data_IF_170356807828
#
_entry.id   IF_170356807828
#
_cell.length_a   1.000
_cell.length_b   1.000
_cell.length_c   1.000
_cell.angle_alpha   90.00
_cell.angle_beta   90.00
_cell.angle_gamma   90.00
#
_symmetry.space_group_name_H-M   'P 1'
#
loop_
_entity.id
_entity.type
_entity.pdbx_description
1 polymer ?
#
# COMPACT_ATOMS: atom_id res chain seq x y z
N UNK A 1 0.14 -4.66 -10.18
CA UNK A 1 -1.12 -5.01 -9.52
C UNK A 1 -1.70 -3.37 -9.34
N UNK A 2 -2.66 -3.47 -8.85
CA UNK A 2 -3.25 -2.40 -8.30
C UNK A 2 -4.34 -2.75 -7.32
N UNK A 3 -4.27 -1.70 -6.24
CA UNK A 3 -5.13 -2.01 -5.17
C UNK A 3 -5.73 -0.86 -4.65
N UNK A 4 -6.49 -0.60 -3.97
CA UNK A 4 -7.95 -1.79 -3.00
C UNK A 4 -7.74 -2.65 -4.61
N UNK A 5 -8.48 -4.22 -4.16
CA UNK A 5 -9.05 -5.11 -5.30
C UNK A 5 -9.99 -4.11 -5.52
N UNK A 6 -9.73 -4.29 -7.26
CA UNK A 6 -11.48 -3.73 -7.83
C UNK A 6 -12.46 -5.33 -8.08
N UNK A 7 -13.96 -4.64 -7.58
CA UNK A 7 -14.43 -6.36 -8.11
C UNK A 7 -14.87 -6.67 -8.88
N UNK A 8 -14.22 -6.16 -10.42
CA UNK A 8 -13.90 -6.38 -11.69
C UNK A 8 -12.65 -6.62 -12.10
N UNK A 9 -12.10 -6.31 -13.23
CA UNK A 9 -11.32 -6.38 -13.59
C UNK A 9 -9.74 -5.06 -13.20
N UNK A 10 -10.34 -3.90 -13.53
CA UNK A 10 -9.83 -2.52 -13.10
C UNK A 10 -10.58 -1.51 -12.91
N UNK A 11 -12.18 -1.84 -12.71
CA UNK A 11 -13.00 -0.68 -12.74
C UNK A 11 -13.14 -0.19 -11.06
N UNK A 12 -13.43 0.86 -10.55
CA UNK A 12 -14.07 1.00 -9.19
C UNK A 12 -15.22 1.70 -9.65
N UNK A 13 -16.38 1.22 -8.92
CA UNK A 13 -17.48 2.10 -8.47
C UNK A 13 -18.13 1.84 -7.39
N UNK A 14 -18.47 3.10 -6.84
CA UNK A 14 -18.79 3.90 -5.33
C UNK A 14 -19.63 4.63 -5.68
N UNK A 15 -20.68 5.10 -4.46
CA UNK A 15 -21.48 6.02 -4.22
C UNK A 15 -20.67 6.87 -2.85
N UNK A 16 -20.72 8.28 -3.27
CA UNK A 16 -19.88 9.52 -2.08
C UNK A 16 -20.93 9.33 -1.54
N UNK A 17 -22.44 9.39 -1.75
CA UNK A 17 -23.61 9.35 -0.85
C UNK A 17 -23.58 7.85 0.45
N UNK A 18 -23.27 7.30 0.12
CA UNK A 18 -22.91 5.59 0.36
C UNK A 18 -21.85 5.17 1.50
N UNK A 19 -21.44 5.61 2.79
CA UNK A 19 -20.09 5.11 3.08
C UNK A 19 -19.93 3.92 3.05
N UNK A 20 -20.50 2.88 3.44
CA UNK A 20 -20.93 1.29 2.82
C UNK A 20 -19.96 1.08 1.50
N UNK A 21 -20.31 1.77 0.41
CA UNK A 21 -20.00 1.15 -0.61
C UNK A 21 -18.52 1.64 -1.23
N UNK A 22 -17.43 2.02 -0.63
CA UNK A 22 -16.36 2.06 -0.76
C UNK A 22 -15.03 2.01 0.58
N UNK A 23 -16.03 1.35 2.14
CA UNK A 23 -15.81 0.85 2.98
C UNK A 23 -14.44 -0.86 2.95
N UNK A 24 -14.71 -1.24 1.99
CA UNK A 24 -13.97 -2.32 1.74
C UNK A 24 -12.58 -1.33 1.45
N UNK A 25 -12.95 -0.49 0.16
CA UNK A 25 -12.04 -0.31 -0.33
C UNK A 25 -10.66 0.34 0.57
N UNK A 26 -11.07 1.05 1.30
CA UNK A 26 -10.28 1.87 2.43
C UNK A 26 -9.67 0.85 3.28
N UNK A 27 -10.49 -0.52 3.65
CA UNK A 27 -9.84 -1.25 4.51
C UNK A 27 -8.82 -2.13 4.07
N UNK A 28 -8.85 -2.55 2.08
CA UNK A 28 -8.08 -2.79 1.79
C UNK A 28 -6.61 -2.17 1.39
N UNK A 29 -6.45 -1.03 1.74
CA UNK A 29 -5.35 -0.18 1.77
C UNK A 29 -4.72 0.21 2.99
N UNK A 30 -5.18 0.08 4.40
CA UNK A 30 -4.54 -0.24 5.14
C UNK A 30 -3.50 -1.20 6.08
N UNK A 31 -2.83 -2.08 5.21
CA UNK A 31 -1.91 -2.84 5.82
C UNK A 31 -0.40 -2.77 5.54
N UNK A 32 -0.61 -1.35 5.80
CA UNK A 32 1.15 -0.30 5.62
C UNK A 32 1.09 0.39 7.15
N UNK A 33 0.26 0.01 8.38
CA UNK A 33 0.61 0.21 9.61
C UNK A 33 1.72 0.58 10.11
N UNK A 34 2.58 1.42 10.71
CA UNK A 34 3.92 1.08 11.05
C UNK A 34 4.08 -0.06 12.23
N UNK A 35 2.73 -0.21 12.80
CA UNK A 35 2.49 -1.85 14.36
C UNK A 35 2.35 -3.01 13.74
N UNK A 36 2.61 -2.71 12.38
CA UNK A 36 2.30 -4.54 11.49
C UNK A 36 4.10 -4.54 11.52
N UNK A 37 4.37 -3.55 10.87
CA UNK A 37 5.69 -3.78 10.52
C UNK A 37 7.29 -3.37 11.12
N UNK A 38 6.19 -3.41 12.97
CA UNK A 38 7.68 -3.75 13.87
C UNK A 38 8.54 -4.58 13.78
N UNK A 39 8.43 -5.53 13.10
CA UNK A 39 9.42 -6.67 12.78
C UNK A 39 10.54 -6.46 11.78
N UNK A 40 10.16 -5.29 10.88
CA UNK A 40 11.15 -5.22 9.25
C UNK A 40 12.16 -4.13 9.80
N UNK A 41 13.45 -4.26 9.09
CA UNK A 41 14.10 -3.33 9.13
C UNK A 41 14.27 -2.03 8.52
N UNK A 42 14.77 -0.87 8.73
CA UNK A 42 15.13 0.55 7.74
C UNK A 42 16.49 -0.42 6.96
N UNK A 43 15.88 -0.18 5.74
CA UNK A 43 17.22 -0.63 4.64
C UNK A 43 17.79 0.78 3.87
N UNK A 44 18.87 0.74 3.35
CA UNK A 44 18.84 1.94 2.98
C UNK A 44 18.72 2.26 1.69
N UNK A 45 17.90 3.35 1.20
CA UNK A 45 17.52 4.04 0.07
C UNK A 45 18.52 4.08 -1.52
N UNK A 46 17.97 3.65 -2.51
CA UNK A 46 18.61 3.79 -4.04
C UNK A 46 19.86 2.59 -4.57
N UNK A 47 19.56 1.61 -3.47
CA UNK A 47 20.73 0.52 -3.13
C UNK A 47 19.92 -0.32 -3.07
N UNK A 48 20.36 -1.36 -4.46
CA UNK A 48 19.74 -3.05 -3.99
C UNK A 48 20.28 -3.74 -2.46
N UNK A 49 19.59 -4.08 -1.74
CA UNK A 49 19.71 -4.52 -0.56
C UNK A 49 19.89 -5.82 -0.59
N UNK A 50 21.29 -6.68 -1.11
CA UNK A 50 22.19 -7.88 -1.17
C UNK A 50 22.51 -8.34 0.24
N UNK A 51 21.50 -9.67 0.75
CA UNK A 51 22.02 -10.00 1.96
C UNK A 51 22.67 -11.77 1.67
N UNK A 52 24.04 -12.06 2.50
CA UNK A 52 24.45 -13.16 2.61
C UNK A 52 24.30 -13.65 4.11
N UNK A 53 23.00 -13.31 4.44
CA UNK A 53 23.23 -14.29 5.40
C UNK A 53 22.25 -15.63 5.38
N UNK A 54 22.17 -16.74 6.47
CA UNK A 54 20.67 -17.77 5.96
C UNK A 54 19.59 -17.16 7.26
N UNK A 55 19.52 -16.21 7.64
CA UNK A 55 17.99 -15.16 7.74
C UNK A 55 18.33 -13.83 6.85
N UNK A 56 17.30 -13.90 6.17
CA UNK A 56 16.52 -13.25 5.79
C UNK A 56 15.80 -12.03 6.55
N UNK A 57 16.23 -10.74 6.28
CA UNK A 57 15.31 -9.57 6.72
C UNK A 57 14.49 -8.87 5.26
N UNK A 58 13.34 -8.21 5.83
CA UNK A 58 12.69 -7.50 4.94
C UNK A 58 12.70 -5.92 5.40
N UNK A 59 12.74 -4.59 4.03
CA UNK A 59 12.57 -3.50 4.31
C UNK A 59 11.51 -3.32 4.72
N UNK A 60 11.24 -2.42 5.92
CA UNK A 60 9.73 -1.28 6.33
C UNK A 60 9.78 -0.52 4.77
N UNK A 61 8.08 -0.15 4.86
CA UNK A 61 7.52 0.37 3.86
C UNK A 61 6.95 2.14 4.38
N UNK A 62 7.60 3.07 4.26
CA UNK A 62 7.19 4.21 4.91
C UNK A 62 5.58 4.60 4.53
N UNK A 63 4.80 4.64 4.76
CA UNK A 63 3.60 4.96 4.30
C UNK A 63 3.42 6.74 3.98
N UNK A 64 4.62 7.53 4.49
CA UNK A 64 4.85 8.63 4.48
C UNK A 64 5.56 8.90 2.51
N UNK A 65 5.48 8.23 2.28
CA UNK A 65 6.23 7.90 0.71
C UNK A 65 4.90 8.25 -0.02
N UNK A 66 3.74 7.40 0.23
CA UNK A 66 2.57 7.61 -0.29
C UNK A 66 1.91 9.36 -0.40
N UNK A 67 2.60 10.19 0.29
CA UNK A 67 2.23 11.75 0.77
C UNK A 67 0.49 11.56 1.23
N UNK A 68 -0.45 12.17 0.44
CA UNK A 68 -1.55 12.18 0.58
C UNK A 68 -2.53 11.04 0.82
N UNK A 69 -2.20 10.06 -0.13
CA UNK A 69 -2.72 8.97 -0.22
C UNK A 69 -2.00 7.70 1.24
N UNK A 70 -0.99 8.05 1.89
CA UNK A 70 -0.83 7.25 2.95
C UNK A 70 -1.49 6.74 3.70
N UNK A 71 -2.84 7.86 3.95
CA UNK A 71 -3.54 7.46 5.08
C UNK A 71 -3.67 8.21 6.48
N UNK A 72 -1.99 8.70 6.47
CA UNK A 72 -1.96 9.66 7.93
C UNK A 72 -2.34 10.28 7.88
N UNK A 73 -3.00 11.42 6.90
CA UNK A 73 -3.34 12.85 7.04
C UNK A 73 -4.79 12.83 7.04
N UNK A 74 -5.16 11.33 5.76
CA UNK A 74 -6.68 11.25 5.32
C UNK A 74 -6.89 9.74 5.64
N UNK A 75 -7.40 9.22 6.61
CA UNK A 75 -7.92 7.81 7.09
C UNK A 75 -8.52 6.86 5.83
N UNK A 76 -9.37 8.33 4.98
CA UNK A 76 -10.62 7.64 3.98
C UNK A 76 -10.08 7.54 2.77
N UNK A 77 -8.40 7.91 2.70
CA UNK A 77 -7.72 7.54 1.31
C UNK A 77 -8.97 8.77 0.06
N UNK A 78 -8.78 9.77 0.67
CA UNK A 78 -9.82 10.40 -0.50
C UNK A 78 -11.36 9.87 -1.16
N UNK A 79 -11.59 9.08 -0.35
CA UNK A 79 -12.92 8.40 -1.14
C UNK A 79 -14.04 9.14 -1.07
N UNK A 80 -14.23 9.81 0.51
CA UNK A 80 -15.14 10.79 0.65
C UNK A 80 -14.89 12.05 -0.19
N UNK A 81 -14.17 12.09 -0.85
CA UNK A 81 -13.89 13.71 -1.74
C UNK A 81 -13.84 13.11 -2.62
N UNK A 82 -14.29 11.76 -3.13
CA UNK A 82 -14.61 11.60 -4.73
C UNK A 82 -12.98 11.60 -5.85
N UNK A 83 -12.41 11.93 -4.88
CA UNK A 83 -11.03 11.51 -5.13
C UNK A 83 -9.72 10.25 -4.33
N UNK A 84 -10.37 9.09 -5.40
CA UNK A 84 -10.12 8.33 -4.36
C UNK A 84 -8.27 7.81 -4.54
N UNK A 85 -7.53 7.36 -4.35
CA UNK A 85 -6.13 7.11 -3.86
C UNK A 85 -6.27 5.60 -4.31
N UNK A 86 -5.74 5.23 -5.58
CA UNK A 86 -5.15 3.74 -5.79
C UNK A 86 -3.75 3.55 -5.66
N UNK A 87 -3.42 2.48 -5.21
CA UNK A 87 -1.76 2.37 -4.93
C UNK A 87 -1.27 0.86 -6.03
N UNK A 88 -0.28 0.99 -6.64
CA UNK A 88 0.22 0.43 -7.84
C UNK A 88 1.30 -0.76 -6.81
N UNK A 89 1.21 -1.62 -7.01
CA UNK A 89 1.94 -2.58 -6.57
C UNK A 89 2.74 -3.69 -7.10
N UNK A 90 4.03 -4.22 -7.14
CA UNK A 90 4.66 -5.01 -8.31
C UNK A 90 4.85 -6.44 -7.62
N UNK A 91 5.12 -7.21 -9.08
CA UNK A 91 4.95 -8.48 -8.20
C UNK A 91 6.46 -8.74 -7.99
N UNK A 92 6.48 -9.79 -6.58
CA UNK A 92 7.53 -9.96 -6.08
C UNK A 92 7.99 -11.13 -7.15
N UNK A 93 9.27 -11.11 -7.47
CA UNK A 93 9.89 -12.44 -8.38
C UNK A 93 11.42 -12.33 -7.43
N UNK A 94 11.74 -13.67 -7.02
CA UNK A 94 12.83 -14.06 -6.45
C UNK A 94 14.06 -13.93 -7.23
N UNK A 95 15.19 -13.13 -7.11
CA UNK A 95 16.36 -13.00 -7.61
C UNK A 95 16.42 -11.65 -8.61
N UNK A 96 15.03 -11.05 -8.68
CA UNK A 96 14.88 -9.96 -9.62
C UNK A 96 15.70 -8.58 -9.01
N UNK A 97 16.61 -8.15 -9.93
CA UNK A 97 17.00 -6.96 -9.93
C UNK A 97 16.54 -5.84 -11.00
N UNK A 98 15.42 -5.06 -10.67
CA UNK A 98 14.84 -4.28 -11.71
C UNK A 98 15.04 -3.05 -12.23
#
# INVERSE_FOLDING_TARGET
MVFPKSVTAVEYSFNLSDPDSYKGYIEDLKPYDLEEQKNLTVCPDEVPFEQRSPIYVACQFFTVLLQACGGVDDSEFGYTRGKPCIHVKTNRVIELKP
#
